data_IF_439752584948
#
_entry.id   IF_439752584948
#
_cell.length_a   1.000
_cell.length_b   1.000
_cell.length_c   1.000
_cell.angle_alpha   90.00
_cell.angle_beta   90.00
_cell.angle_gamma   90.00
#
_symmetry.space_group_name_H-M   'P 1'
#
loop_
_entity.id
_entity.type
_entity.pdbx_description
1 polymer ?
#
# COMPACT_ATOMS: atom_id res chain seq x y z
N UNK A 1 6.51 -5.09 -14.89
CA UNK A 1 5.75 -5.20 -13.89
C UNK A 1 4.82 -5.91 -13.84
N UNK A 2 5.37 -7.59 -13.05
CA UNK A 2 4.54 -9.01 -12.90
C UNK A 2 4.44 -9.16 -11.52
N UNK A 3 3.42 -9.48 -11.22
CA UNK A 3 3.41 -10.36 -9.49
C UNK A 3 2.22 -11.74 -10.15
N UNK A 4 2.83 -12.67 -9.45
CA UNK A 4 2.94 -14.17 -9.37
C UNK A 4 2.95 -15.28 -8.16
N UNK A 5 1.71 -15.87 -7.87
CA UNK A 5 2.32 -16.96 -6.75
C UNK A 5 3.34 -15.97 -5.35
N UNK A 6 3.06 -14.92 -5.03
CA UNK A 6 3.80 -14.20 -3.94
C UNK A 6 4.82 -13.28 -4.78
N UNK A 7 5.89 -13.61 -5.56
CA UNK A 7 6.99 -13.10 -6.44
C UNK A 7 6.99 -12.12 -7.57
N UNK A 8 7.59 -11.48 -7.03
CA UNK A 8 7.73 -9.51 -8.34
C UNK A 8 8.18 -10.50 -9.38
N UNK A 9 8.32 -10.23 -10.40
CA UNK A 9 9.38 -10.23 -12.01
C UNK A 9 9.95 -9.61 -11.58
N UNK A 10 11.84 -10.35 -11.83
CA UNK A 10 13.10 -10.55 -11.76
C UNK A 10 13.31 -11.12 -10.46
N UNK A 11 13.10 -12.06 -9.92
CA UNK A 11 13.67 -12.55 -8.95
C UNK A 11 14.34 -13.79 -9.39
N UNK A 12 15.98 -13.83 -8.58
CA UNK A 12 16.56 -15.25 -8.69
C UNK A 12 16.74 -15.56 -7.83
N UNK A 13 16.41 -17.24 -7.86
CA UNK A 13 15.77 -18.20 -6.94
C UNK A 13 17.77 -18.13 -6.13
N UNK A 14 18.33 -18.51 -6.99
CA UNK A 14 19.72 -18.91 -6.39
C UNK A 14 20.40 -18.07 -5.66
N UNK A 15 20.58 -16.67 -5.84
CA UNK A 15 20.69 -15.11 -5.02
C UNK A 15 19.60 -14.70 -4.07
N UNK A 16 18.41 -15.36 -4.20
CA UNK A 16 17.72 -15.00 -3.38
C UNK A 16 17.26 -13.09 -3.53
N UNK A 17 17.46 -12.40 -4.34
CA UNK A 17 17.42 -11.30 -5.04
C UNK A 17 16.71 -10.84 -6.05
N UNK A 18 16.16 -9.91 -6.20
CA UNK A 18 15.33 -9.28 -7.53
C UNK A 18 16.40 -7.96 -8.36
N UNK A 19 15.96 -8.43 -9.55
CA UNK A 19 16.57 -7.49 -10.53
C UNK A 19 15.50 -6.31 -10.77
N UNK A 20 15.44 -5.11 -10.33
CA UNK A 20 14.32 -4.26 -10.27
C UNK A 20 13.83 -3.38 -11.53
N UNK A 21 14.51 -3.88 -12.57
CA UNK A 21 14.20 -2.84 -14.10
C UNK A 21 13.39 -2.78 -14.54
N UNK A 22 12.65 -3.95 -14.37
CA UNK A 22 10.87 -4.15 -14.85
C UNK A 22 9.79 -3.73 -13.78
N UNK A 23 10.88 -2.86 -12.63
CA UNK A 23 9.16 -1.98 -11.81
C UNK A 23 9.60 -0.46 -12.29
N UNK A 24 10.22 0.28 -12.96
CA UNK A 24 10.64 1.84 -13.49
C UNK A 24 9.35 1.83 -13.88
N UNK A 25 8.71 3.29 -14.13
CA UNK A 25 7.73 3.83 -14.91
C UNK A 25 8.29 3.57 -16.71
N UNK A 26 6.96 3.39 -16.84
CA UNK A 26 7.69 4.00 -18.79
C UNK A 26 7.49 5.27 -19.13
N UNK A 27 8.46 5.64 -19.74
CA UNK A 27 9.16 7.39 -19.76
C UNK A 27 8.55 7.94 -20.92
N UNK A 28 8.51 9.23 -21.17
CA UNK A 28 7.50 9.85 -22.34
C UNK A 28 8.95 10.22 -23.35
N UNK A 29 8.69 10.59 -24.76
CA UNK A 29 9.89 10.91 -25.30
C UNK A 29 10.76 12.00 -24.70
N UNK A 30 10.13 12.97 -23.49
CA UNK A 30 11.29 13.57 -22.88
C UNK A 30 12.10 12.96 -21.88
N UNK A 31 12.20 11.66 -21.32
CA UNK A 31 12.13 10.94 -20.33
C UNK A 31 11.55 11.19 -19.14
N UNK A 32 10.50 11.53 -18.86
CA UNK A 32 9.97 11.86 -17.80
C UNK A 32 8.60 10.38 -17.82
N UNK A 33 8.71 10.00 -17.04
CA UNK A 33 7.21 8.99 -16.34
C UNK A 33 5.97 9.39 -17.45
N UNK A 34 5.33 8.84 -17.64
CA UNK A 34 4.33 8.94 -18.34
C UNK A 34 2.88 8.80 -17.12
N UNK A 35 2.33 9.71 -17.82
CA UNK A 35 0.87 10.26 -16.50
C UNK A 35 -0.02 9.96 -17.43
N UNK A 36 -1.45 8.97 -17.13
CA UNK A 36 -2.58 9.25 -17.28
C UNK A 36 -3.42 9.68 -16.18
N UNK A 37 -3.84 10.95 -16.82
CA UNK A 37 -4.91 11.62 -15.57
C UNK A 37 -6.19 11.03 -15.43
N UNK A 38 -6.83 10.41 -16.74
CA UNK A 38 -7.73 9.99 -16.15
C UNK A 38 -7.75 8.64 -15.21
N UNK A 39 -6.60 7.98 -15.21
CA UNK A 39 -6.73 6.97 -14.55
C UNK A 39 -6.94 5.45 -14.94
N UNK A 40 -7.45 5.60 -16.25
CA UNK A 40 -8.00 4.59 -16.99
C UNK A 40 -7.06 3.41 -17.07
N UNK A 41 -5.82 3.71 -17.49
CA UNK A 41 -5.27 2.82 -18.44
C UNK A 41 -4.33 1.71 -17.15
N UNK A 42 -4.93 0.21 -17.41
CA UNK A 42 -4.36 -1.22 -16.97
C UNK A 42 -2.89 -0.97 -15.93
N UNK A 43 -2.19 0.19 -16.80
CA UNK A 43 -0.93 -0.04 -15.63
C UNK A 43 -0.58 1.38 -14.90
N UNK A 44 -1.56 2.15 -15.08
CA UNK A 44 -1.29 3.58 -14.20
C UNK A 44 -0.99 2.67 -12.97
N UNK A 45 -0.80 3.27 -11.76
CA UNK A 45 -0.09 2.26 -10.57
C UNK A 45 -1.66 2.43 -9.72
N UNK A 46 -2.49 3.50 -9.70
CA UNK A 46 -3.90 3.32 -8.83
C UNK A 46 -4.90 1.95 -9.44
N UNK A 47 -4.31 1.37 -10.71
CA UNK A 47 -4.87 0.12 -11.23
C UNK A 47 -3.90 -0.82 -10.89
N UNK A 48 -3.32 -1.21 -10.72
CA UNK A 48 -1.86 -2.04 -10.60
C UNK A 48 -2.03 -2.01 -8.73
N UNK A 49 -2.29 -1.31 -8.17
CA UNK A 49 -2.45 -1.37 -6.67
C UNK A 49 -3.80 -1.94 -6.18
N UNK A 50 -5.18 -1.48 -7.29
CA UNK A 50 -5.96 -2.06 -6.95
C UNK A 50 -6.04 -3.82 -7.02
N UNK A 51 -5.39 -3.91 -8.37
CA UNK A 51 -4.93 -5.31 -8.77
C UNK A 51 -4.49 -6.13 -7.64
N UNK A 52 -3.17 -5.55 -7.19
CA UNK A 52 -2.48 -6.12 -6.00
C UNK A 52 -2.74 -6.44 -5.05
N UNK A 53 -3.90 -5.64 -4.06
CA UNK A 53 -4.66 -5.69 -3.19
C UNK A 53 -5.75 -6.39 -3.21
N UNK A 54 -6.63 -7.14 -4.02
CA UNK A 54 -7.69 -7.51 -4.89
C UNK A 54 -7.97 -8.55 -3.56
N UNK A 55 -6.15 -9.63 -3.72
CA UNK A 55 -6.72 -11.04 -2.75
C UNK A 55 -6.92 -10.92 -1.22
N UNK A 56 -6.74 -9.65 -0.86
CA UNK A 56 -7.01 -9.51 0.85
C UNK A 56 -8.59 -8.98 1.26
N UNK A 57 -9.04 -10.21 1.29
CA UNK A 57 -11.02 -9.83 1.52
C UNK A 57 -10.68 -10.07 3.48
N UNK A 58 -11.80 -9.50 3.80
CA UNK A 58 -11.72 -9.62 5.18
C UNK A 58 -11.37 -11.13 5.77
N UNK A 59 -12.37 -12.30 4.78
CA UNK A 59 -11.59 -13.42 5.43
C UNK A 59 -10.43 -13.72 5.41
N UNK A 60 -9.50 -13.20 4.30
CA UNK A 60 -8.06 -14.33 4.47
C UNK A 60 -7.54 -13.44 5.91
N UNK A 61 -7.98 -11.90 5.62
CA UNK A 61 -7.04 -11.25 6.65
C UNK A 61 -7.94 -11.84 8.02
N UNK A 62 -8.86 -12.03 8.36
CA UNK A 62 -9.50 -12.69 9.43
C UNK A 62 -8.72 -14.49 9.71
N UNK A 63 -8.53 -14.52 8.84
CA UNK A 63 -8.15 -16.13 8.80
C UNK A 63 -6.14 -16.18 8.83
N UNK A 64 -5.55 -14.74 8.57
CA UNK A 64 -4.53 -14.58 8.79
C UNK A 64 -4.07 -14.17 10.09
N UNK A 65 -4.84 -13.02 10.58
CA UNK A 65 -4.34 -11.92 11.84
C UNK A 65 -5.35 -12.76 12.97
N UNK A 66 -6.18 -13.67 12.92
CA UNK A 66 -6.80 -13.79 13.68
C UNK A 66 -8.24 -12.88 14.56
N UNK A 67 -8.09 -11.84 13.59
CA UNK A 67 -8.75 -10.52 14.33
C UNK A 67 -10.36 -10.79 13.54
N UNK A 68 -11.16 -11.18 14.51
CA UNK A 68 -12.83 -11.14 14.04
C UNK A 68 -13.71 -9.95 13.26
N UNK A 69 -14.16 -10.46 12.04
CA UNK A 69 -14.50 -10.02 10.38
C UNK A 69 -15.07 -8.47 10.86
N UNK A 70 -16.00 -8.54 12.02
CA UNK A 70 -17.01 -7.43 12.13
C UNK A 70 -16.02 -6.34 12.83
N UNK A 71 -15.10 -6.91 13.60
CA UNK A 71 -13.97 -6.39 14.41
C UNK A 71 -13.15 -5.30 13.38
N UNK A 72 -12.19 -6.04 12.67
CA UNK A 72 -11.84 -5.65 11.07
C UNK A 72 -12.34 -4.52 10.45
N UNK A 73 -13.66 -4.82 10.34
CA UNK A 73 -14.53 -3.94 9.28
C UNK A 73 -15.24 -2.72 10.12
N UNK A 74 -15.11 -2.76 11.37
CA UNK A 74 -15.44 -1.54 12.00
C UNK A 74 -13.79 -0.54 12.18
N UNK A 75 -13.08 -1.19 12.41
CA UNK A 75 -11.70 -0.31 12.01
C UNK A 75 -11.71 0.09 10.85
N UNK A 76 -11.89 -0.80 9.54
CA UNK A 76 -11.79 0.22 8.38
C UNK A 76 -13.07 1.44 8.30
N UNK A 77 -13.92 0.88 8.68
CA UNK A 77 -15.12 2.07 9.05
C UNK A 77 -14.78 3.59 9.15
N UNK A 78 -14.18 3.14 10.47
CA UNK A 78 -13.42 4.42 11.56
C UNK A 78 -12.41 4.98 10.20
N UNK A 79 -11.64 4.27 9.80
CA UNK A 79 -10.38 5.07 8.81
C UNK A 79 -10.54 5.06 7.23
N UNK A 80 -11.65 4.52 6.81
CA UNK A 80 -12.57 5.57 5.62
C UNK A 80 -13.28 6.33 5.68
N UNK A 81 -13.85 7.00 7.35
CA UNK A 81 -14.76 7.81 7.59
C UNK A 81 -13.20 9.40 7.13
N UNK A 82 -11.75 8.59 7.30
CA UNK A 82 -11.12 9.83 7.55
C UNK A 82 -10.54 10.32 5.74
N UNK A 83 -11.50 9.84 4.71
CA UNK A 83 -11.15 10.39 3.55
C UNK A 83 -11.90 11.55 2.90
N UNK A 84 -12.77 11.89 4.45
CA UNK A 84 -13.16 13.61 4.00
C UNK A 84 -12.45 14.76 4.43
N UNK A 85 -12.24 15.63 3.83
CA UNK A 85 -11.26 17.01 4.06
C UNK A 85 -11.32 17.52 5.66
N UNK A 86 -12.82 17.50 5.98
CA UNK A 86 -12.34 17.56 7.51
C UNK A 86 -12.69 16.85 8.21
N UNK A 87 -11.79 15.65 8.10
CA UNK A 87 -11.54 14.45 8.98
C UNK A 87 -10.29 13.88 8.80
N UNK A 88 -9.62 14.16 10.02
CA UNK A 88 -8.01 13.41 9.99
C UNK A 88 -7.72 11.86 10.75
N UNK A 89 -6.92 11.26 10.71
CA UNK A 89 -6.56 10.23 10.93
C UNK A 89 -4.70 10.34 11.18
N UNK A 90 -4.06 10.39 12.54
CA UNK A 90 -2.33 9.72 12.23
C UNK A 90 -2.47 8.37 12.67
N UNK A 91 -1.35 7.53 12.15
CA UNK A 91 -0.99 6.65 12.65
C UNK A 91 0.18 6.41 13.59
N UNK A 92 -0.15 5.98 14.76
CA UNK A 92 0.99 6.34 15.50
C UNK A 92 1.81 4.80 16.05
N UNK A 93 2.80 4.58 15.45
CA UNK A 93 4.04 2.90 16.02
C UNK A 93 5.09 3.86 16.27
N UNK A 94 5.94 2.09 16.71
CA UNK A 94 7.17 2.36 16.89
C UNK A 94 7.74 1.14 16.64
N UNK A 95 8.30 -0.17 18.01
CA UNK A 95 9.14 -1.21 17.58
C UNK A 95 7.61 -2.28 16.95
N UNK A 96 6.67 -2.28 17.26
CA UNK A 96 5.58 -3.74 16.92
C UNK A 96 5.49 -3.47 15.31
N UNK A 97 5.87 -2.61 14.80
CA UNK A 97 5.95 -2.73 13.11
C UNK A 97 7.26 -2.64 12.25
N UNK A 98 8.19 -2.03 13.22
CA UNK A 98 9.54 -2.36 12.57
C UNK A 98 10.47 -3.63 13.06
N UNK A 99 10.54 -4.50 14.17
CA UNK A 99 11.18 -5.54 14.06
C UNK A 99 10.93 -6.48 13.66
N UNK A 100 10.59 -6.76 12.05
CA UNK A 100 10.50 -8.15 11.25
C UNK A 100 11.04 -7.88 10.16
N UNK A 101 11.10 -8.98 9.30
CA UNK A 101 12.03 -8.89 8.05
C UNK A 101 11.20 -8.33 7.19
N UNK A 102 9.87 -8.13 7.20
CA UNK A 102 9.42 -7.38 6.41
C UNK A 102 8.81 -5.77 7.17
N UNK A 103 9.20 -5.43 7.85
CA UNK A 103 8.78 -4.11 8.85
C UNK A 103 9.12 -2.85 8.07
N UNK A 104 9.76 -2.84 7.28
CA UNK A 104 9.98 -1.75 5.70
C UNK A 104 8.40 -1.60 5.19
N UNK A 105 7.98 -3.05 5.09
CA UNK A 105 6.72 -3.22 4.40
C UNK A 105 5.44 -2.69 4.79
N UNK A 106 5.27 -2.82 6.59
CA UNK A 106 4.15 -2.57 7.12
C UNK A 106 4.37 -1.35 7.26
N UNK A 107 5.36 -0.54 7.33
CA UNK A 107 5.23 1.09 7.07
C UNK A 107 4.87 1.57 5.81
N UNK A 108 5.70 1.11 4.85
CA UNK A 108 4.96 1.03 3.24
C UNK A 108 3.20 1.14 3.35
N UNK A 109 2.56 0.08 3.40
CA UNK A 109 1.14 0.18 3.72
C UNK A 109 0.65 0.94 4.16
N UNK A 110 1.10 1.33 5.67
CA UNK A 110 0.20 2.72 6.37
C UNK A 110 0.68 3.79 5.67
N UNK A 111 1.45 4.39 4.55
CA UNK A 111 1.74 5.19 3.81
C UNK A 111 1.12 5.42 2.73
N UNK A 112 0.66 4.08 1.87
CA UNK A 112 -0.26 4.02 0.87
C UNK A 112 -1.79 4.44 1.88
N UNK A 113 -2.12 4.45 2.55
CA UNK A 113 -3.53 4.33 3.23
C UNK A 113 -3.05 5.69 3.84
N UNK A 114 -2.56 6.11 4.14
CA UNK A 114 -2.57 7.44 4.40
C UNK A 114 -2.68 8.68 3.08
N UNK A 115 -1.93 8.05 2.07
CA UNK A 115 -2.07 8.74 1.06
C UNK A 115 -3.16 8.99 0.59
N UNK A 116 -3.54 7.19 0.55
CA UNK A 116 -4.97 7.32 -0.12
C UNK A 116 -5.98 8.33 0.96
N UNK A 117 -6.10 8.24 1.72
CA UNK A 117 -6.82 9.18 2.36
C UNK A 117 -6.72 10.92 2.39
N UNK A 118 -5.69 11.35 1.96
CA UNK A 118 -5.01 12.51 1.58
C UNK A 118 -4.92 13.22 2.84
N UNK A 119 -4.24 12.28 3.81
CA UNK A 119 -4.24 12.75 5.45
C UNK A 119 -2.62 13.18 5.58
N UNK A 120 -2.12 13.22 4.74
CA UNK A 120 -0.78 13.57 4.33
C UNK A 120 -0.47 15.15 4.20
N UNK A 121 0.46 15.80 5.19
CA UNK A 121 0.48 17.07 5.58
C UNK A 121 -0.22 18.12 6.10
N UNK A 122 -1.75 17.43 6.60
CA UNK A 122 -2.61 18.01 6.93
C UNK A 122 -2.14 17.99 9.08
N UNK A 123 -2.81 18.98 9.57
CA UNK A 123 -2.35 18.72 11.09
C UNK A 123 -3.64 18.12 11.53
N UNK A 124 -2.49 16.90 12.66
CA UNK A 124 -3.06 15.98 13.17
C UNK A 124 -3.52 14.47 12.08
N UNK A 125 -3.38 14.72 11.20
CA UNK A 125 -2.93 13.55 10.08
C UNK A 125 -1.37 12.87 9.80
N UNK A 126 -0.66 12.39 8.98
CA UNK A 126 0.12 11.80 8.79
C UNK A 126 0.88 10.83 9.57
N UNK A 127 1.43 10.65 9.83
CA UNK A 127 2.52 9.78 10.47
C UNK A 127 3.10 10.04 12.20
N UNK A 128 3.29 9.42 12.91
CA UNK A 128 3.47 10.10 14.53
C UNK A 128 4.73 8.26 14.88
N UNK A 129 5.90 9.04 15.14
CA UNK A 129 6.40 8.17 16.04
C UNK A 129 6.30 8.12 17.31
N UNK A 130 5.48 7.35 18.23
CA UNK A 130 4.72 7.09 19.45
C UNK A 130 6.23 6.63 20.34
#
# INVERSE_FOLDING_TARGET
>A
YKFEDGIFSGYDEAKRRYDNKSWGYELDDKGFAKVDATLSHPRCVLNVMKAHFARYTPELVSQITGTPKDKFLKVCEMIAETSKPNRVMTIMYALGWTQHSQGSQMIRTGAIVQLLLGNIGLPGGSWTMA
#
